data_IF_391377943325
#
_entry.id   IF_391377943325
#
_cell.length_a   1.000
_cell.length_b   1.000
_cell.length_c   1.000
_cell.angle_alpha   90.00
_cell.angle_beta   90.00
_cell.angle_gamma   90.00
#
_symmetry.space_group_name_H-M   'P 1'
#
loop_
_entity.id
_entity.type
_entity.pdbx_description
1 polymer ?
#
# COMPACT_ATOMS: atom_id res chain seq x y z
N UNK A 1 -48.22 74.16 38.94
CA UNK A 1 -47.72 74.54 38.20
C UNK A 1 -46.97 73.18 37.53
N UNK A 2 -47.12 72.22 37.32
CA UNK A 2 -46.69 70.62 36.87
C UNK A 2 -46.61 70.41 35.69
N UNK A 3 -44.93 70.52 35.59
CA UNK A 3 -44.62 70.51 34.15
C UNK A 3 -44.25 68.82 33.59
N UNK A 4 -45.53 68.47 32.29
CA UNK A 4 -45.10 67.06 32.00
C UNK A 4 -44.00 67.24 31.02
N UNK A 5 -43.30 66.22 30.99
CA UNK A 5 -41.94 65.61 29.83
C UNK A 5 -42.99 64.80 29.20
N UNK A 6 -42.55 64.73 27.99
CA UNK A 6 -43.23 63.93 27.53
C UNK A 6 -41.77 63.41 27.13
N UNK A 7 -41.51 61.97 27.26
CA UNK A 7 -40.64 61.04 26.90
C UNK A 7 -41.02 60.17 25.53
N UNK A 8 -40.34 60.80 24.01
CA UNK A 8 -40.67 59.90 23.02
C UNK A 8 -39.74 59.11 23.45
N UNK A 9 -40.32 57.58 23.06
CA UNK A 9 -39.53 56.56 22.82
C UNK A 9 -39.18 56.20 21.51
N UNK A 10 -38.16 56.13 21.26
CA UNK A 10 -37.50 55.60 19.71
C UNK A 10 -37.70 53.97 19.75
N UNK A 11 -38.62 53.80 19.11
CA UNK A 11 -38.55 52.07 18.53
C UNK A 11 -37.32 51.41 17.87
N UNK A 12 -36.50 51.36 18.06
CA UNK A 12 -35.80 50.86 16.94
C UNK A 12 -35.38 49.01 16.83
N UNK A 13 -36.30 49.23 15.50
CA UNK A 13 -36.50 47.63 14.89
C UNK A 13 -35.52 47.01 14.33
N UNK A 14 -34.76 46.19 15.41
CA UNK A 14 -33.72 45.81 14.75
C UNK A 14 -33.69 44.40 13.79
N UNK A 15 -33.76 44.85 12.30
CA UNK A 15 -33.96 43.87 11.34
C UNK A 15 -32.83 42.49 11.80
N UNK A 16 -32.88 41.15 12.28
CA UNK A 16 -32.40 40.16 12.55
C UNK A 16 -31.99 39.84 11.24
N UNK A 17 -31.01 40.02 10.05
CA UNK A 17 -30.64 39.37 8.92
C UNK A 17 -30.18 38.03 9.08
N UNK A 18 -30.86 37.11 9.65
CA UNK A 18 -30.72 35.97 9.86
C UNK A 18 -29.49 35.43 8.09
N UNK A 19 -28.66 35.41 8.34
CA UNK A 19 -27.31 34.90 7.33
C UNK A 19 -27.30 33.29 7.42
N UNK A 20 -27.98 32.45 6.73
CA UNK A 20 -28.20 31.16 7.22
C UNK A 20 -26.88 30.82 6.73
N UNK A 21 -25.69 30.12 6.87
CA UNK A 21 -24.98 29.59 5.74
C UNK A 21 -25.65 29.11 4.71
N UNK A 22 -24.63 29.53 3.46
CA UNK A 22 -25.11 28.65 2.89
C UNK A 22 -25.09 26.87 3.36
N UNK A 23 -26.02 26.38 2.70
CA UNK A 23 -26.14 24.78 2.78
C UNK A 23 -24.59 24.23 2.01
N UNK A 24 -23.75 24.19 2.99
CA UNK A 24 -22.59 23.41 2.95
C UNK A 24 -23.58 21.76 2.43
N UNK A 25 -23.45 21.94 0.66
CA UNK A 25 -23.37 20.54 0.12
C UNK A 25 -21.82 20.18 0.15
N UNK A 26 -22.95 18.97 1.16
CA UNK A 26 -22.14 17.65 1.30
C UNK A 26 -21.61 17.24 -0.08
N UNK A 27 -20.14 17.40 -0.41
CA UNK A 27 -19.82 17.01 -1.53
C UNK A 27 -19.80 15.65 -1.31
N UNK A 28 -20.51 14.95 -1.62
CA UNK A 28 -20.56 13.30 -2.01
C UNK A 28 -19.20 12.74 -2.40
N UNK A 29 -17.90 12.72 -1.12
CA UNK A 29 -17.04 12.40 -1.32
C UNK A 29 -17.07 11.02 -2.81
N UNK A 30 -17.06 11.49 -3.83
CA UNK A 30 -16.84 10.81 -4.92
C UNK A 30 -16.00 9.03 -4.52
N UNK A 31 -16.51 8.28 -3.83
CA UNK A 31 -15.80 7.44 -3.31
C UNK A 31 -14.82 6.24 -4.12
N UNK A 32 -13.86 6.91 -4.28
CA UNK A 32 -12.53 5.87 -5.24
C UNK A 32 -12.32 4.77 -3.75
N UNK A 33 -12.86 4.46 -2.75
CA UNK A 33 -13.22 4.10 -0.92
C UNK A 33 -13.74 2.92 -1.30
N UNK A 34 -14.22 2.13 -2.40
CA UNK A 34 -14.96 0.68 -2.15
C UNK A 34 -14.09 0.09 -2.23
N UNK A 35 -13.92 -1.10 -1.34
CA UNK A 35 -13.21 -2.28 -1.98
C UNK A 35 -14.02 -3.52 -1.88
N UNK A 36 -13.91 -4.22 -2.28
CA UNK A 36 -14.49 -5.43 -2.96
C UNK A 36 -13.94 -6.65 -2.49
N UNK A 37 -12.87 -6.49 -1.61
CA UNK A 37 -12.54 -7.94 -0.72
C UNK A 37 -13.12 -8.96 -0.49
N UNK A 38 -14.46 -8.57 0.13
CA UNK A 38 -15.39 -9.52 0.60
C UNK A 38 -15.50 -11.06 -0.45
N UNK A 39 -15.33 -10.07 -2.20
CA UNK A 39 -16.07 -10.98 -3.21
C UNK A 39 -14.74 -11.95 -3.78
N UNK A 40 -13.67 -11.82 -2.96
CA UNK A 40 -12.52 -12.42 -3.78
C UNK A 40 -12.43 -13.99 -3.08
N UNK A 41 -12.16 -14.67 -3.95
CA UNK A 41 -11.71 -16.37 -3.21
C UNK A 41 -10.45 -16.39 -2.74
N UNK A 42 -10.31 -17.05 -2.07
CA UNK A 42 -8.81 -17.31 -1.30
C UNK A 42 -8.93 -18.73 -0.53
N UNK A 43 -7.51 -19.50 -0.98
CA UNK A 43 -7.51 -20.91 -0.38
C UNK A 43 -5.92 -21.25 0.42
N UNK A 44 -5.84 -21.39 1.16
CA UNK A 44 -4.49 -22.04 1.80
C UNK A 44 -4.01 -23.27 2.14
N UNK A 45 -3.59 -23.59 1.75
CA UNK A 45 -3.38 -24.94 1.40
C UNK A 45 -2.69 -25.96 2.90
N UNK A 46 -2.84 -26.90 3.24
CA UNK A 46 -2.14 -27.88 4.42
C UNK A 46 -0.14 -27.58 3.86
N UNK A 47 0.20 -27.31 5.57
CA UNK A 47 1.51 -26.91 5.62
C UNK A 47 1.90 -25.63 4.84
N UNK A 48 1.30 -24.58 4.86
CA UNK A 48 1.18 -22.95 4.59
C UNK A 48 1.68 -22.51 5.67
N UNK A 49 2.58 -21.70 6.00
CA UNK A 49 2.96 -21.06 7.37
C UNK A 49 1.65 -19.96 7.66
N UNK A 50 1.30 -20.31 8.83
CA UNK A 50 0.21 -19.17 9.35
C UNK A 50 0.04 -17.82 8.85
N UNK A 51 1.48 -17.33 9.17
CA UNK A 51 1.29 -16.20 8.19
C UNK A 51 0.19 -15.64 7.08
N UNK A 52 0.59 -16.29 6.26
CA UNK A 52 -0.57 -15.95 5.01
C UNK A 52 -1.92 -16.07 5.23
N UNK A 53 -2.11 -17.16 5.96
CA UNK A 53 -3.70 -17.13 6.12
C UNK A 53 -4.28 -16.15 6.94
N UNK A 54 -2.69 -15.67 8.00
CA UNK A 54 -3.46 -14.43 8.86
C UNK A 54 -3.66 -13.37 8.16
N UNK A 55 -2.53 -13.00 7.20
CA UNK A 55 -2.65 -11.81 6.65
C UNK A 55 -2.69 -11.10 5.54
N UNK A 56 -3.25 -12.32 4.39
CA UNK A 56 -3.48 -12.43 2.84
C UNK A 56 -4.73 -12.30 2.63
N UNK A 57 -5.49 -11.69 1.92
CA UNK A 57 -6.57 -12.23 0.83
C UNK A 57 -6.59 -12.05 -0.40
N UNK A 58 -7.45 -13.00 -1.17
CA UNK A 58 -7.57 -12.70 -2.78
C UNK A 58 -6.36 -13.51 -3.13
N UNK A 59 -6.02 -14.55 -2.69
CA UNK A 59 -4.92 -15.48 -2.76
C UNK A 59 -4.92 -17.25 -2.75
N UNK A 60 -4.51 -17.72 -3.48
CA UNK A 60 -3.95 -18.90 -3.47
C UNK A 60 -2.67 -19.79 -3.08
N UNK A 61 -2.99 -19.85 -1.47
CA UNK A 61 -1.75 -20.31 -1.34
C UNK A 61 -1.12 -21.85 -0.63
N UNK A 62 0.02 -22.29 -1.08
CA UNK A 62 0.12 -23.73 -1.19
C UNK A 62 1.51 -23.93 -0.86
N UNK A 63 2.08 -24.93 -0.16
CA UNK A 63 3.13 -25.47 0.40
C UNK A 63 3.94 -26.55 -0.82
N UNK A 64 4.85 -25.79 -1.45
CA UNK A 64 5.58 -26.21 -2.58
C UNK A 64 6.96 -26.88 -2.18
N UNK A 65 7.78 -28.20 -1.10
CA UNK A 65 8.69 -28.44 -0.79
C UNK A 65 9.56 -27.46 0.10
N UNK A 66 10.46 -26.71 0.55
CA UNK A 66 10.93 -25.75 1.14
C UNK A 66 10.31 -24.26 0.81
N UNK A 67 9.49 -24.14 -0.46
CA UNK A 67 8.82 -22.76 -0.38
C UNK A 67 7.81 -22.55 -0.18
N UNK A 68 6.76 -21.64 0.05
CA UNK A 68 5.65 -21.23 -0.27
C UNK A 68 5.45 -20.55 -1.71
N UNK A 69 4.41 -20.96 -2.17
CA UNK A 69 3.65 -20.14 -3.59
C UNK A 69 2.39 -19.85 -3.67
N UNK A 70 2.47 -18.76 -4.10
CA UNK A 70 1.16 -17.43 -3.71
C UNK A 70 0.84 -17.29 -4.84
N UNK A 71 -0.55 -17.75 -5.55
CA UNK A 71 -1.26 -17.42 -6.90
C UNK A 71 -2.54 -16.50 -6.62
N UNK A 72 -2.26 -15.50 -7.71
CA UNK A 72 -3.87 -14.29 -7.66
C UNK A 72 -3.78 -14.02 -9.34
N UNK A 73 -4.81 -13.82 -9.83
CA UNK A 73 -5.55 -13.27 -11.15
C UNK A 73 -4.85 -11.93 -11.06
N UNK A 74 -4.30 -10.86 -9.87
CA UNK A 74 -4.06 -9.98 -9.57
C UNK A 74 -5.34 -8.55 -10.35
N UNK A 75 -6.20 -9.32 -9.92
CA UNK A 75 -7.43 -7.86 -10.16
C UNK A 75 -7.47 -6.90 -8.62
N UNK A 76 -7.29 -6.17 -8.71
CA UNK A 76 -7.21 -4.88 -7.05
C UNK A 76 -8.52 -5.29 -6.91
N UNK A 77 -8.88 -5.56 -5.96
CA UNK A 77 -10.29 -5.82 -5.18
C UNK A 77 -11.02 -4.18 -5.04
N UNK A 78 -10.75 -3.14 -5.33
CA UNK A 78 -11.44 -1.93 -5.42
C UNK A 78 -11.55 -1.16 -6.34
N UNK A 79 -12.13 -0.30 -6.51
CA UNK A 79 -12.15 0.55 -7.65
C UNK A 79 -11.48 1.84 -7.63
N UNK A 80 -11.09 1.46 -9.48
CA UNK A 80 -9.70 2.05 -9.86
C UNK A 80 -10.46 2.82 -11.08
N UNK A 81 -9.92 3.97 -11.68
CA UNK A 81 -10.20 4.46 -13.05
C UNK A 81 -9.46 3.57 -14.36
N UNK A 82 -8.53 2.71 -13.83
CA UNK A 82 -7.49 1.87 -14.61
C UNK A 82 -8.56 0.60 -14.82
N UNK A 83 -9.88 0.12 -14.49
CA UNK A 83 -10.49 -0.86 -15.31
C UNK A 83 -11.26 -0.21 -16.46
N UNK A 84 -11.81 -0.89 -17.26
CA UNK A 84 -12.67 -0.82 -18.37
C UNK A 84 -13.72 -0.39 -18.03
N UNK A 85 -14.49 0.70 -18.48
CA UNK A 85 -15.80 1.15 -18.02
C UNK A 85 -17.19 0.39 -17.89
N UNK A 86 -16.78 -0.65 -18.37
CA UNK A 86 -17.83 -1.09 -18.42
C UNK A 86 -17.65 -2.49 -17.03
N UNK A 87 -16.09 -2.31 -16.41
CA UNK A 87 -16.41 -2.88 -15.48
C UNK A 87 -16.72 -2.47 -13.70
N UNK A 88 -17.46 -3.37 -12.84
CA UNK A 88 -18.04 -2.62 -11.64
C UNK A 88 -17.22 -2.32 -10.84
N UNK A 89 -15.62 -2.16 -11.00
CA UNK A 89 -15.07 -2.03 -10.16
C UNK A 89 -14.67 -0.45 -10.89
N UNK A 90 -14.71 -0.20 -12.20
CA UNK A 90 -14.20 1.41 -12.35
C UNK A 90 -15.18 2.33 -11.87
N UNK A 91 -14.24 3.24 -11.73
CA UNK A 91 -14.67 4.78 -11.28
C UNK A 91 -13.61 6.02 -12.97
N UNK A 92 -14.75 6.83 -12.84
CA UNK A 92 -13.58 8.07 -13.41
C UNK A 92 -12.62 8.78 -12.73
N UNK A 93 -11.78 9.08 -14.27
CA UNK A 93 -10.46 9.50 -13.44
C UNK A 93 -11.27 11.10 -12.43
N UNK A 94 -9.95 11.05 -11.43
CA UNK A 94 -10.30 12.71 -10.81
C UNK A 94 -8.73 12.59 -10.35
N UNK A 95 -8.03 14.08 -10.78
CA UNK A 95 -7.10 14.39 -10.93
C UNK A 95 -6.51 14.61 -9.20
N UNK A 96 -5.29 13.69 -8.73
CA UNK A 96 -5.26 13.65 -7.08
C UNK A 96 -3.90 15.26 -6.96
N UNK A 97 -3.91 15.72 -7.93
CA UNK A 97 -3.16 16.89 -7.80
C UNK A 97 -2.05 17.83 -9.13
N UNK A 98 -1.93 18.54 -8.95
CA UNK A 98 -0.50 18.77 -10.22
C UNK A 98 0.56 17.85 -10.82
N UNK A 99 0.51 17.67 -11.67
CA UNK A 99 1.27 16.90 -12.29
C UNK A 99 0.85 15.15 -12.64
N UNK A 100 -0.73 14.64 -11.88
CA UNK A 100 -0.92 13.75 -11.76
C UNK A 100 -1.61 13.85 -13.23
N UNK A 101 -1.51 12.41 -14.11
CA UNK A 101 -2.50 11.89 -14.86
C UNK A 101 -2.52 10.34 -15.19
N UNK A 102 -3.80 9.97 -15.88
CA UNK A 102 -3.99 8.62 -16.05
C UNK A 102 -3.14 8.31 -17.33
N UNK A 103 -2.21 7.07 -17.07
CA UNK A 103 -1.94 6.50 -18.11
C UNK A 103 -2.90 5.70 -18.97
N UNK A 104 -2.34 5.33 -19.92
CA UNK A 104 -3.68 4.71 -21.08
C UNK A 104 -3.53 3.25 -21.19
N UNK A 105 -3.32 2.52 -20.28
CA UNK A 105 -3.29 1.29 -20.06
C UNK A 105 -4.55 0.92 -19.28
N UNK A 106 -5.15 -0.28 -19.54
CA UNK A 106 -6.27 -0.64 -18.96
C UNK A 106 -6.14 -1.70 -17.75
N UNK A 107 -6.20 -2.51 -17.14
CA UNK A 107 -5.87 -3.44 -15.62
C UNK A 107 -6.71 -4.69 -16.39
N UNK A 108 -5.96 -6.29 -16.48
CA UNK A 108 -6.27 -7.06 -17.10
C UNK A 108 -5.95 -8.18 -16.06
N UNK A 109 -6.86 -9.14 -15.84
CA UNK A 109 -6.47 -10.38 -15.34
C UNK A 109 -5.32 -10.76 -15.23
N UNK A 110 -4.46 -11.62 -15.07
CA UNK A 110 -3.16 -11.91 -14.50
C UNK A 110 -3.25 -13.45 -13.83
N UNK A 111 -2.04 -14.32 -14.53
CA UNK A 111 -1.67 -15.42 -14.08
C UNK A 111 -0.03 -15.08 -13.21
N UNK A 112 -0.41 -14.55 -11.72
CA UNK A 112 0.32 -14.08 -11.13
C UNK A 112 1.03 -15.52 -10.48
N UNK A 113 2.03 -15.92 -10.45
CA UNK A 113 2.86 -16.62 -9.44
C UNK A 113 4.10 -16.63 -8.85
N UNK A 114 4.00 -16.23 -7.18
CA UNK A 114 5.32 -15.96 -6.97
C UNK A 114 5.43 -17.38 -5.96
N UNK A 115 7.07 -17.83 -5.73
CA UNK A 115 7.24 -18.82 -4.31
C UNK A 115 8.35 -18.08 -4.27
N UNK A 116 8.15 -17.89 -2.83
CA UNK A 116 8.92 -17.36 -1.37
C UNK A 116 9.28 -18.73 -0.49
N UNK A 117 10.44 -18.83 -0.69
CA UNK A 117 11.38 -19.46 0.25
C UNK A 117 11.20 -19.67 2.20
N UNK A 118 10.52 -20.73 2.68
CA UNK A 118 10.02 -20.59 4.17
C UNK A 118 11.48 -20.38 4.94
N UNK A 119 12.46 -20.72 4.73
CA UNK A 119 13.80 -20.69 5.51
C UNK A 119 15.19 -19.54 4.17
N UNK A 120 14.96 -18.65 4.19
CA UNK A 120 15.30 -18.17 3.12
C UNK A 120 16.94 -17.98 3.16
N UNK A 121 17.95 -18.11 2.28
CA UNK A 121 19.65 -17.93 2.32
C UNK A 121 19.56 -16.50 2.54
N UNK A 122 20.66 -15.77 3.39
CA UNK A 122 21.19 -14.30 2.76
C UNK A 122 22.33 -14.25 2.05
N UNK A 123 22.51 -13.50 1.01
CA UNK A 123 23.79 -13.03 0.11
C UNK A 123 24.77 -12.66 0.97
N UNK A 124 24.54 -12.60 2.20
CA UNK A 124 25.77 -11.71 3.15
C UNK A 124 26.52 -10.80 2.33
N UNK A 125 24.52 -9.88 1.48
CA UNK A 125 25.37 -8.43 1.89
C UNK A 125 25.23 -7.40 2.51
N UNK A 126 26.27 -6.39 2.32
CA UNK A 126 26.19 -4.83 3.42
C UNK A 126 24.99 -4.21 2.53
N UNK A 127 23.88 -3.72 2.67
CA UNK A 127 22.92 -2.82 1.45
C UNK A 127 23.79 -1.62 2.02
N UNK A 128 24.04 -1.06 1.31
CA UNK A 128 24.89 0.70 1.00
C UNK A 128 24.05 1.69 0.00
N UNK A 129 24.16 2.82 0.09
CA UNK A 129 23.85 3.90 -1.15
C UNK A 129 24.22 3.47 -2.60
N UNK A 130 25.55 2.48 -2.39
CA UNK A 130 25.95 2.27 -3.44
C UNK A 130 25.23 0.88 -4.50
N UNK A 131 24.60 0.31 -3.68
CA UNK A 131 23.60 -1.24 -4.01
C UNK A 131 22.33 -0.40 -4.63
N UNK A 132 21.85 0.35 -3.65
CA UNK A 132 20.63 0.85 -3.30
C UNK A 132 20.54 2.57 -4.69
N UNK A 133 20.84 2.57 -5.57
CA UNK A 133 21.23 4.07 -6.55
C UNK A 133 20.18 4.07 -7.54
N UNK A 134 18.84 3.52 -7.29
CA UNK A 134 17.61 3.98 -7.90
C UNK A 134 17.76 3.70 -9.39
N UNK A 135 18.79 2.95 -10.00
CA UNK A 135 19.33 2.92 -11.55
C UNK A 135 19.25 1.35 -11.71
N UNK A 136 17.99 0.96 -12.48
CA UNK A 136 18.17 -0.09 -13.17
C UNK A 136 19.24 -0.74 -13.72
N UNK A 137 19.44 -2.36 -13.69
CA UNK A 137 20.38 -3.43 -13.87
C UNK A 137 21.96 -2.45 -13.57
N UNK A 138 22.19 -1.72 -12.64
CA UNK A 138 23.44 -2.20 -12.21
C UNK A 138 24.16 -2.46 -10.48
N UNK A 139 23.25 -3.45 -10.50
CA UNK A 139 23.35 -4.57 -9.84
C UNK A 139 23.04 -5.59 -10.06
N UNK A 140 23.57 -6.67 -9.62
CA UNK A 140 23.19 -8.17 -9.96
C UNK A 140 22.53 -8.93 -8.79
N UNK A 141 21.81 -8.08 -7.97
CA UNK A 141 21.68 -8.33 -6.94
C UNK A 141 19.91 -7.37 -6.52
N UNK A 142 19.97 -6.36 -7.98
CA UNK A 142 18.41 -6.05 -7.69
C UNK A 142 17.40 -7.10 -8.14
N UNK A 143 16.36 -6.94 -7.56
CA UNK A 143 15.19 -7.28 -7.86
C UNK A 143 14.57 -6.93 -9.63
N UNK A 144 14.31 -8.11 -10.54
CA UNK A 144 13.72 -8.13 -11.92
C UNK A 144 12.79 -6.92 -11.91
N UNK A 145 12.88 -6.81 -13.40
CA UNK A 145 11.47 -5.94 -13.92
C UNK A 145 10.33 -7.04 -13.89
N UNK A 146 8.96 -6.51 -13.44
CA UNK A 146 7.85 -7.17 -12.91
C UNK A 146 7.58 -7.57 -12.11
N UNK A 147 6.78 -8.78 -11.68
CA UNK A 147 6.01 -9.12 -10.30
C UNK A 147 7.22 -9.54 -9.56
N UNK A 148 7.84 -9.12 -8.75
CA UNK A 148 9.03 -9.75 -7.62
C UNK A 148 8.35 -9.79 -6.28
N UNK A 149 6.92 -10.05 -5.91
CA UNK A 149 6.76 -9.95 -4.68
C UNK A 149 4.94 -9.77 -4.73
N UNK A 150 4.55 -10.40 -3.98
CA UNK A 150 2.86 -10.12 -3.82
C UNK A 150 2.25 -9.45 -2.75
N UNK A 151 1.79 -8.12 -2.46
CA UNK A 151 0.84 -7.80 -1.53
C UNK A 151 -0.63 -8.31 -0.89
N UNK A 152 -1.23 -7.83 0.15
CA UNK A 152 -1.69 -9.21 1.33
C UNK A 152 -3.00 -8.97 0.49
N UNK A 153 -3.16 -7.89 -0.76
CA UNK A 153 -4.77 -8.47 -1.69
C UNK A 153 -4.37 -8.64 -2.74
N UNK A 154 -3.27 -9.29 -3.02
CA UNK A 154 -3.15 -10.42 -3.64
C UNK A 154 -2.51 -9.71 -4.88
N UNK A 155 -2.51 -8.21 -5.30
CA UNK A 155 -1.72 -7.13 -6.38
C UNK A 155 -0.44 -7.65 -6.25
N UNK A 156 0.38 -7.17 -7.19
CA UNK A 156 1.92 -7.58 -7.65
C UNK A 156 2.69 -6.33 -7.19
N UNK A 157 3.43 -6.77 -6.49
CA UNK A 157 5.06 -5.94 -6.00
C UNK A 157 5.57 -5.68 -7.23
N UNK A 158 6.20 -4.32 -7.58
CA UNK A 158 7.55 -4.79 -8.55
C UNK A 158 8.42 -3.79 -7.56
N UNK A 159 9.60 -3.94 -8.24
CA UNK A 159 10.68 -3.36 -7.66
C UNK A 159 10.80 -1.62 -7.72
N UNK A 160 11.12 -0.53 -6.64
CA UNK A 160 10.92 0.39 -6.79
C UNK A 160 11.61 1.37 -8.09
N UNK A 161 12.18 0.70 -9.65
CA UNK A 161 12.25 1.16 -10.90
C UNK A 161 11.22 1.34 -11.66
N UNK A 162 11.36 2.43 -12.29
CA UNK A 162 10.76 2.36 -13.64
C UNK A 162 11.19 1.67 -14.87
N UNK A 163 10.19 1.42 -15.99
CA UNK A 163 10.65 1.14 -17.18
C UNK A 163 11.84 1.76 -18.11
N UNK A 164 13.24 1.73 -18.02
CA UNK A 164 13.87 3.01 -18.51
C UNK A 164 13.67 2.97 -20.33
N UNK A 165 13.74 4.73 -20.69
CA UNK A 165 13.87 5.78 -20.12
C UNK A 165 13.46 6.26 -18.79
N UNK A 166 12.49 5.95 -18.63
CA UNK A 166 11.30 6.20 -17.34
C UNK A 166 12.08 6.60 -15.74
N UNK A 167 12.12 7.43 -15.13
CA UNK A 167 11.74 7.80 -13.89
C UNK A 167 10.89 7.15 -12.70
N UNK A 168 11.23 6.74 -11.83
CA UNK A 168 9.71 6.15 -10.95
C UNK A 168 9.76 7.48 -10.20
N UNK A 169 10.15 8.41 -10.32
CA UNK A 169 9.60 9.73 -9.57
C UNK A 169 9.28 10.76 -10.03
N UNK A 170 8.98 10.11 -11.62
CA UNK A 170 7.82 10.79 -12.63
C UNK A 170 6.34 9.85 -13.42
N UNK A 171 6.93 8.69 -12.63
CA UNK A 171 6.00 7.62 -13.25
C UNK A 171 5.01 7.47 -12.01
N UNK A 172 5.27 7.89 -10.50
CA UNK A 172 4.69 7.76 -9.65
C UNK A 172 3.32 8.77 -9.33
N UNK A 173 3.27 9.62 -10.60
CA UNK A 173 2.10 10.76 -11.04
C UNK A 173 0.97 10.04 -11.71
N UNK A 174 1.40 8.64 -12.14
CA UNK A 174 0.19 8.40 -12.74
C UNK A 174 -0.48 7.18 -11.73
N UNK A 175 -0.15 6.91 -10.79
CA UNK A 175 -0.72 6.23 -9.57
C UNK A 175 -2.05 6.28 -9.06
N UNK A 176 -2.40 5.37 -8.84
CA UNK A 176 -4.40 5.87 -8.56
C UNK A 176 -4.04 5.81 -7.01
N UNK A 177 -5.80 5.48 -6.33
CA UNK A 177 -5.70 6.38 -5.36
C UNK A 177 -5.40 5.48 -4.56
N UNK A 178 -5.25 3.79 -4.56
CA UNK A 178 -4.11 2.77 -3.95
C UNK A 178 -2.94 2.89 -4.73
N UNK A 179 -1.81 4.22 -5.06
CA UNK A 179 -0.92 3.76 -5.36
C UNK A 179 -0.63 3.27 -6.03
N UNK A 180 -1.50 2.52 -7.09
CA UNK A 180 -0.54 1.49 -8.43
C UNK A 180 -1.22 1.95 -9.44
N UNK A 181 -0.65 1.32 -10.63
CA UNK A 181 -0.81 1.27 -11.91
C UNK A 181 -0.83 0.14 -12.99
N UNK A 182 -1.57 0.03 -14.26
CA UNK A 182 -1.40 -0.76 -15.12
C UNK A 182 -0.23 -1.01 -15.95
N UNK A 183 0.41 -1.73 -16.28
CA UNK A 183 1.62 -1.84 -17.17
C UNK A 183 0.77 -1.87 -18.91
N UNK A 184 1.63 -1.78 -19.76
CA UNK A 184 0.99 -2.20 -21.25
C UNK A 184 -0.06 -3.52 -21.15
N UNK A 185 0.16 -4.29 -20.86
CA UNK A 185 -0.25 -5.92 -20.23
C UNK A 185 -1.22 -5.32 -19.49
N UNK A 186 -1.66 -4.38 -18.88
CA UNK A 186 -2.96 -4.74 -17.99
C UNK A 186 -2.14 -5.09 -16.48
N UNK A 187 -0.93 -5.83 -16.27
CA UNK A 187 -0.52 -5.84 -15.10
C UNK A 187 -0.22 -4.72 -14.06
N UNK A 188 -1.82 -4.62 -13.16
CA UNK A 188 -1.69 -3.63 -12.26
C UNK A 188 -0.22 -3.98 -11.08
N UNK A 189 -0.13 -3.22 -10.40
CA UNK A 189 1.21 -3.03 -9.55
C UNK A 189 1.32 -1.79 -8.92
N UNK A 190 2.14 -2.19 -7.54
CA UNK A 190 2.22 -1.25 -6.37
C UNK A 190 3.80 -1.53 -6.71
N UNK A 191 4.10 -0.05 -6.11
CA UNK A 191 5.81 0.09 -5.88
C UNK A 191 6.05 0.86 -4.73
N UNK A 192 5.02 1.14 -3.75
CA UNK A 192 5.62 2.09 -2.05
C UNK A 192 4.13 1.58 -1.53
N UNK A 193 3.78 2.17 -0.58
CA UNK A 193 2.52 1.97 0.30
C UNK A 193 1.29 1.97 -1.19
N UNK A 194 0.24 1.26 -0.07
CA UNK A 194 -0.63 1.28 -0.50
C UNK A 194 -1.97 1.16 0.60
N UNK A 195 -3.29 2.06 0.30
CA UNK A 195 -3.79 1.28 1.24
C UNK A 195 -4.48 0.32 1.05
N UNK A 196 -4.62 -0.95 0.11
CA UNK A 196 -5.00 -2.04 -0.18
C UNK A 196 -4.63 -3.04 0.70
N UNK A 197 -3.46 -2.75 0.92
CA UNK A 197 -2.93 -4.37 2.29
C UNK A 197 -3.52 -4.12 3.53
N UNK A 198 -3.39 -2.27 3.60
CA UNK A 198 -4.25 -2.19 4.70
C UNK A 198 -5.78 -2.25 5.39
N UNK A 199 -6.48 -2.41 4.26
CA UNK A 199 -7.95 -2.64 4.16
C UNK A 199 -8.11 -3.86 4.20
N UNK A 200 -6.83 -5.54 3.89
CA UNK A 200 -7.01 -6.34 4.24
C UNK A 200 -6.40 -6.55 5.91
N UNK A 201 -5.89 -6.08 6.36
CA UNK A 201 -5.70 -6.04 8.06
C UNK A 201 -7.01 -5.55 8.40
N UNK A 202 -7.66 -3.98 7.78
CA UNK A 202 -8.97 -3.98 8.78
C UNK A 202 -10.04 -4.92 8.33
N UNK A 203 -10.61 -5.25 7.18
CA UNK A 203 -11.49 -6.32 7.14
C UNK A 203 -11.32 -7.55 7.86
N UNK A 204 -10.16 -7.91 8.65
CA UNK A 204 -9.48 -9.23 9.22
C UNK A 204 -9.32 -8.59 10.25
N UNK A 205 -9.80 -7.82 10.74
CA UNK A 205 -10.29 -7.11 12.06
C UNK A 205 -8.80 -6.87 13.19
N UNK A 206 -7.70 -6.81 12.40
CA UNK A 206 -6.50 -6.70 12.91
C UNK A 206 -6.09 -4.97 12.92
N UNK A 207 -6.50 -4.23 12.30
CA UNK A 207 -5.99 -2.82 12.65
C UNK A 207 -7.87 -1.98 12.59
N UNK A 208 -8.26 -0.69 12.94
CA UNK A 208 -9.15 -0.63 12.76
C UNK A 208 -9.31 0.78 11.64
N UNK A 209 -8.01 0.99 11.42
CA UNK A 209 -7.95 2.09 9.90
C UNK A 209 -7.06 1.83 9.20
N UNK A 210 -7.75 1.91 7.43
CA UNK A 210 -6.80 1.58 6.48
C UNK A 210 -6.57 2.24 6.29
N UNK A 211 -5.17 3.33 7.01
CA UNK A 211 -4.74 4.42 6.66
C UNK A 211 -2.94 4.11 7.12
N UNK A 212 -2.02 4.86 5.92
CA UNK A 212 -0.90 4.78 5.46
C UNK A 212 -0.42 5.69 7.07
N UNK A 213 0.76 5.41 7.84
CA UNK A 213 1.03 6.12 8.95
C UNK A 213 0.35 6.73 10.10
N UNK A 214 -1.09 5.28 10.03
CA UNK A 214 -2.03 5.67 11.65
C UNK A 214 -1.20 5.07 12.83
N UNK A 215 0.05 4.43 12.48
CA UNK A 215 0.59 4.12 13.90
C UNK A 215 -0.15 2.93 14.59
N UNK A 216 -1.25 2.11 13.84
CA UNK A 216 -1.42 0.72 13.72
C UNK A 216 -0.94 -0.15 13.65
N UNK A 217 -0.46 -1.38 13.33
CA UNK A 217 0.19 -2.44 12.65
C UNK A 217 -0.09 -2.09 11.10
N UNK A 218 0.97 -2.24 10.40
CA UNK A 218 1.19 -2.26 8.73
C UNK A 218 2.16 -3.35 8.26
N UNK A 219 1.48 -4.14 7.14
CA UNK A 219 2.13 -4.83 6.72
C UNK A 219 1.41 -4.77 5.16
N UNK A 220 2.33 -4.39 4.28
CA UNK A 220 1.96 -4.32 2.52
C UNK A 220 2.13 -5.84 1.63
N UNK A 221 3.02 -7.00 2.14
CA UNK A 221 3.40 -7.82 1.64
C UNK A 221 4.65 -8.76 1.46
N UNK A 222 4.61 -9.42 0.48
CA UNK A 222 6.26 -10.11 0.71
C UNK A 222 6.95 -10.57 -0.39
N UNK A 223 7.99 -10.08 -0.96
CA UNK A 223 9.24 -10.02 -2.09
C UNK A 223 9.22 -11.76 -2.14
N UNK A 224 9.64 -12.27 -3.45
CA UNK A 224 9.83 -13.09 -3.77
C UNK A 224 11.10 -14.23 -3.03
N UNK A 225 12.54 -13.30 -3.03
CA UNK A 225 13.41 -13.48 -1.69
C UNK A 225 12.84 -13.69 -0.74
N UNK A 226 11.91 -13.76 0.00
CA UNK A 226 11.04 -14.02 1.76
C UNK A 226 11.00 -12.64 2.09
N UNK A 227 12.14 -11.15 1.87
CA UNK A 227 11.68 -10.32 2.29
C UNK A 227 10.83 -9.67 2.64
N UNK A 228 10.23 -9.09 3.87
CA UNK A 228 8.61 -8.50 4.37
C UNK A 228 8.67 -7.52 4.05
N UNK A 229 7.91 -6.95 3.77
CA UNK A 229 7.65 -5.53 3.61
C UNK A 229 6.30 -4.55 4.73
N UNK A 230 7.14 -4.42 5.58
CA UNK A 230 6.37 -3.58 6.17
C UNK A 230 6.09 -1.85 6.38
N UNK A 231 4.82 -1.10 6.96
CA UNK A 231 5.13 0.27 6.95
C UNK A 231 6.00 0.79 8.32
N UNK A 232 5.20 1.71 9.15
CA UNK A 232 5.65 2.60 10.13
C UNK A 232 5.96 2.04 11.30
N UNK A 233 5.25 0.92 11.51
CA UNK A 233 5.85 -0.17 12.63
C UNK A 233 5.72 -1.35 12.07
N UNK A 234 6.18 -2.21 13.15
CA UNK A 234 6.35 -3.70 13.48
C UNK A 234 5.11 -4.28 13.81
N UNK A 235 4.89 -5.90 13.37
CA UNK A 235 3.46 -6.32 13.45
C UNK A 235 3.00 -6.21 15.25
N UNK A 236 4.02 -6.21 16.37
CA UNK A 236 3.70 -6.17 17.70
C UNK A 236 3.31 -4.47 17.93
N UNK A 237 3.31 -3.97 16.51
CA UNK A 237 2.64 -2.36 16.86
C UNK A 237 3.44 -1.41 17.21
N UNK A 238 4.94 -2.22 17.58
CA UNK A 238 6.33 -1.47 18.07
C UNK A 238 7.08 -0.14 16.88
N UNK A 239 6.96 1.18 17.09
CA UNK A 239 7.75 2.30 15.88
C UNK A 239 9.26 1.62 16.26
N UNK A 240 10.02 1.21 14.63
CA UNK A 240 11.19 0.33 14.88
C UNK A 240 12.15 1.84 15.21
N UNK A 241 14.05 1.38 15.65
CA UNK A 241 14.27 2.89 15.76
C UNK A 241 15.11 2.66 14.29
N UNK A 242 15.26 4.22 13.86
CA UNK A 242 15.59 4.01 11.91
C UNK A 242 17.21 3.98 12.57
N UNK A 243 17.60 3.97 13.71
CA UNK A 243 19.56 3.40 13.73
C UNK A 243 20.08 2.46 13.27
N UNK A 244 19.18 1.54 13.12
CA UNK A 244 19.09 -0.03 12.98
C UNK A 244 18.87 -0.43 11.63
N UNK A 245 18.39 0.79 10.34
CA UNK A 245 18.30 0.54 9.15
C UNK A 245 19.25 0.33 8.25
N UNK A 246 19.33 -0.48 7.26
CA UNK A 246 20.35 -0.08 6.13
C UNK A 246 19.68 0.87 5.12
N UNK A 247 20.66 0.74 4.10
CA UNK A 247 20.35 1.87 2.90
C UNK A 247 18.82 1.91 1.68
N UNK A 248 18.12 0.77 2.37
CA UNK A 248 16.81 0.40 1.79
C UNK A 248 15.81 0.33 3.13
N UNK A 249 16.01 0.98 4.24
CA UNK A 249 15.07 0.66 5.52
C UNK A 249 15.11 -0.47 5.64
N UNK A 250 15.66 -1.56 5.57
CA UNK A 250 15.57 -2.60 5.92
C UNK A 250 16.57 -3.31 7.29
N UNK A 251 16.21 -4.24 8.13
CA UNK A 251 16.82 -4.97 9.18
C UNK A 251 16.47 -6.71 9.12
N UNK A 252 17.45 -6.53 9.99
CA UNK A 252 16.80 -8.04 10.61
C UNK A 252 16.46 -8.47 11.88
N UNK A 253 15.26 -8.98 12.14
CA UNK A 253 14.81 -9.05 13.40
C UNK A 253 13.31 -9.99 13.47
N UNK A 254 12.82 -10.56 14.26
CA UNK A 254 11.82 -11.52 14.93
C UNK A 254 10.51 -10.35 13.87
N UNK A 255 10.13 -11.27 13.14
CA UNK A 255 8.80 -10.91 12.95
C UNK A 255 7.76 -11.38 13.59
N UNK A 256 7.08 -10.71 15.12
CA UNK A 256 6.12 -11.04 15.63
C UNK A 256 5.01 -10.14 16.07
N UNK A 257 3.86 -10.69 16.26
CA UNK A 257 2.51 -10.13 16.26
C UNK A 257 2.33 -9.59 17.86
N UNK A 258 2.79 -9.89 18.60
CA UNK A 258 3.04 -9.95 20.28
C UNK A 258 2.44 -11.36 21.01
N UNK A 259 2.00 -11.97 19.95
CA UNK A 259 1.62 -13.72 20.50
C UNK A 259 2.04 -14.20 19.55
N UNK A 260 2.37 -14.52 17.99
CA UNK A 260 2.97 -15.50 17.59
C UNK A 260 4.10 -15.27 16.88
N UNK A 261 5.48 -15.93 16.60
CA UNK A 261 6.56 -15.72 16.41
C UNK A 261 6.33 -16.03 14.83
N UNK A 262 5.98 -14.80 13.73
CA UNK A 262 6.07 -16.05 12.46
C UNK A 262 7.71 -16.20 11.70
N UNK A 263 8.43 -15.44 12.01
CA UNK A 263 9.52 -15.60 11.54
C UNK A 263 10.60 -14.78 12.78
N UNK A 264 12.23 -15.96 12.89
CA UNK A 264 12.85 -15.72 13.24
C UNK A 264 14.25 -15.12 12.34
N UNK A 265 14.69 -14.30 13.36
CA UNK A 265 15.84 -13.48 12.38
C UNK A 265 15.78 -13.20 10.68
N UNK A 266 14.53 -12.84 10.75
CA UNK A 266 13.83 -12.50 8.86
C UNK A 266 14.19 -10.95 9.17
N UNK A 267 15.21 -11.04 7.33
CA UNK A 267 15.14 -9.43 6.92
C UNK A 267 13.61 -9.14 6.42
N UNK A 268 13.61 -8.22 6.94
CA UNK A 268 12.49 -7.31 6.41
C UNK A 268 12.74 -5.57 5.95
N UNK A 269 11.53 -4.62 5.10
CA UNK A 269 11.81 -3.14 5.26
C UNK A 269 10.86 -2.82 5.62
N UNK A 270 11.11 -1.29 6.03
CA UNK A 270 9.99 -0.56 6.22
C UNK A 270 9.54 0.38 5.10
N UNK A 271 9.08 0.70 4.28
CA UNK A 271 8.64 1.57 3.14
C UNK A 271 7.53 2.65 3.88
N UNK A 272 7.60 2.72 4.87
CA UNK A 272 7.00 4.21 6.17
C UNK A 272 7.93 3.79 7.21
N UNK A 273 8.52 5.09 7.92
CA UNK A 273 9.03 5.08 8.85
C UNK A 273 8.42 6.56 9.46
N UNK A 274 8.97 6.54 10.85
CA UNK A 274 8.49 7.60 11.65
C UNK A 274 8.63 9.07 11.25
N UNK A 275 10.11 9.27 10.72
CA UNK A 275 10.76 10.58 10.40
C UNK A 275 10.62 10.73 8.63
N UNK A 276 9.43 9.74 7.92
CA UNK A 276 9.60 10.15 6.72
C UNK A 276 8.33 10.59 5.76
N UNK A 277 8.32 11.46 5.59
CA UNK A 277 7.58 12.49 4.55
C UNK A 277 7.33 12.31 3.25
N UNK A 278 6.50 11.27 2.47
CA UNK A 278 6.58 11.10 1.04
C UNK A 278 6.77 9.71 0.49
N UNK A 279 6.81 9.41 -0.43
CA UNK A 279 6.81 8.36 -1.12
C UNK A 279 8.69 6.96 -0.67
N UNK A 280 7.78 6.17 0.29
CA UNK A 280 8.72 4.97 0.29
C UNK A 280 8.88 4.06 -0.90
N UNK A 281 9.53 3.75 -1.63
CA UNK A 281 9.28 2.48 -2.33
C UNK A 281 9.98 1.01 -1.57
N UNK A 282 8.95 0.26 -2.22
CA UNK A 282 9.22 -1.05 -2.33
C UNK A 282 11.11 -1.40 -2.53
N UNK A 283 11.44 -2.76 -1.76
CA UNK A 283 13.50 -2.76 -1.82
C UNK A 283 14.02 -2.73 -3.05
N UNK A 284 14.95 -2.67 -3.27
CA UNK A 284 15.75 -2.24 -4.62
C UNK A 284 16.58 -3.79 -5.07
N UNK A 285 17.36 -4.00 -3.20
CA UNK A 285 18.17 -5.10 -3.63
C UNK A 285 17.80 -6.03 -3.12
N UNK A 286 17.36 -7.54 -3.22
CA UNK A 286 17.20 -8.68 -2.79
C UNK A 286 18.64 -9.17 -1.77
N UNK A 287 17.98 -9.43 -0.29
CA UNK A 287 18.44 -9.61 0.71
C UNK A 287 18.97 -11.01 0.68
N UNK A 288 18.10 -11.74 0.25
CA UNK A 288 18.15 -13.38 0.08
C UNK A 288 18.43 -13.62 -1.09
N UNK A 289 18.60 -15.00 -1.31
CA UNK A 289 18.46 -15.80 -2.63
C UNK A 289 16.96 -16.08 -2.69
N UNK A 290 16.23 -16.32 -3.68
CA UNK A 290 15.42 -16.71 -3.87
C UNK A 290 14.47 -16.23 -5.33
N UNK A 291 14.51 -14.61 -5.68
CA UNK A 291 13.87 -14.96 -6.96
C UNK A 291 14.61 -15.49 -7.79
N UNK A 292 13.86 -15.94 -8.84
CA UNK A 292 14.49 -16.54 -10.29
C UNK A 292 14.24 -15.84 -11.15
#
# INVERSE_FOLDING_TARGET
MINLKIINSVFVILFFWSCEPPDEKKDEETTGDETTLSNCDESFGSGVPAFYSTYFSCVDVSASGSNTTITSDNLPPYKSWYYSKNHENYIDYVSQGSGYFQNPNEISGQSMSVSVPNSPTSRGLTINSSLVDGNAGTSNYEYGMGAVGVALNGVALFNPLAAPPDDIEDEKFSFDYYNGHPTNTGYYHYHTTSKGPLEVLQEKGLITTAIVGSGEIELYGIMCDGTVIMGCTELDGITPDDSDFDSQNGHVHDIEDGTTAHFTNRYHTHICTATFTGFKFTPEIQYYDGCN
#
